data_IF_644423401959
#
_entry.id   IF_644423401959
#
_cell.length_a   1.000
_cell.length_b   1.000
_cell.length_c   1.000
_cell.angle_alpha   90.00
_cell.angle_beta   90.00
_cell.angle_gamma   90.00
#
_symmetry.space_group_name_H-M   'P 1'
#
loop_
_entity.id
_entity.type
_entity.pdbx_description
1 polymer ?
#
# COMPACT_ATOMS: atom_id res chain seq x y z
N UNK A 1 -34.99 67.51 -76.81
CA UNK A 1 -36.10 66.75 -77.27
C UNK A 1 -36.20 65.35 -77.25
N UNK A 2 -36.94 64.56 -76.78
CA UNK A 2 -38.28 64.59 -76.59
C UNK A 2 -38.51 64.05 -74.74
N UNK A 3 -39.30 64.48 -74.21
CA UNK A 3 -40.09 63.55 -73.01
C UNK A 3 -40.24 61.93 -73.10
N UNK A 4 -40.13 61.55 -72.13
CA UNK A 4 -40.59 60.34 -71.92
C UNK A 4 -41.44 60.16 -70.36
N UNK A 5 -42.68 60.19 -69.87
CA UNK A 5 -42.96 59.52 -69.03
C UNK A 5 -42.82 58.67 -67.10
N UNK A 6 -43.35 59.52 -66.62
CA UNK A 6 -43.23 58.60 -65.52
C UNK A 6 -44.37 57.37 -65.23
N UNK A 7 -43.74 56.06 -64.58
CA UNK A 7 -45.05 55.39 -63.68
C UNK A 7 -44.35 55.03 -62.90
N UNK A 8 -45.75 55.60 -61.95
CA UNK A 8 -45.64 55.29 -60.27
C UNK A 8 -45.88 53.47 -60.52
N UNK A 9 -44.95 52.96 -59.43
CA UNK A 9 -45.13 51.38 -59.33
C UNK A 9 -45.50 51.49 -57.34
N UNK A 10 -46.84 51.49 -56.82
CA UNK A 10 -46.97 50.83 -55.27
C UNK A 10 -46.37 49.54 -55.33
N UNK A 11 -45.34 49.47 -54.47
CA UNK A 11 -44.70 48.59 -53.68
C UNK A 11 -45.27 48.45 -52.24
N UNK A 12 -46.22 47.59 -52.12
CA UNK A 12 -46.88 47.23 -51.17
C UNK A 12 -45.87 46.54 -49.54
N UNK A 13 -45.30 47.01 -48.88
CA UNK A 13 -44.42 46.43 -47.88
C UNK A 13 -45.47 45.46 -47.14
N UNK A 14 -44.59 44.30 -46.92
CA UNK A 14 -44.82 42.98 -46.00
C UNK A 14 -44.41 43.16 -44.74
N UNK A 15 -44.78 43.95 -43.79
CA UNK A 15 -43.70 43.66 -42.19
C UNK A 15 -43.98 42.04 -42.01
N UNK A 16 -42.77 41.47 -42.06
CA UNK A 16 -42.17 40.00 -41.27
C UNK A 16 -41.59 39.76 -39.97
N UNK A 17 -43.07 39.80 -38.96
CA UNK A 17 -42.65 40.03 -37.15
C UNK A 17 -41.61 38.88 -36.93
N UNK A 18 -40.49 38.86 -36.39
CA UNK A 18 -39.44 37.56 -36.04
C UNK A 18 -40.14 37.40 -34.98
N UNK A 19 -40.31 35.76 -35.13
CA UNK A 19 -40.86 34.91 -34.08
C UNK A 19 -39.83 34.73 -33.29
N UNK A 20 -39.74 35.38 -32.06
CA UNK A 20 -38.28 34.88 -31.26
C UNK A 20 -38.68 33.80 -31.08
N UNK A 21 -37.93 32.54 -31.69
CA UNK A 21 -37.71 31.67 -30.93
C UNK A 21 -37.37 31.28 -29.68
N UNK A 22 -37.79 30.74 -28.69
CA UNK A 22 -37.00 30.32 -27.00
C UNK A 22 -36.08 29.91 -27.33
N UNK A 23 -34.65 30.13 -26.74
CA UNK A 23 -33.35 29.73 -27.41
C UNK A 23 -33.32 28.72 -26.00
N UNK A 24 -33.38 27.21 -26.07
CA UNK A 24 -32.83 26.54 -24.98
C UNK A 24 -32.00 26.66 -24.71
N UNK A 25 -31.70 27.46 -23.00
CA UNK A 25 -30.90 27.41 -22.56
C UNK A 25 -30.36 26.27 -22.32
N UNK A 26 -28.94 25.91 -22.88
CA UNK A 26 -28.00 24.98 -22.78
C UNK A 26 -27.92 24.46 -21.01
N UNK A 27 -28.50 23.70 -21.22
CA UNK A 27 -28.10 23.50 -19.42
C UNK A 27 -26.72 23.21 -19.02
N UNK A 28 -25.92 23.87 -18.12
CA UNK A 28 -24.80 24.31 -17.57
C UNK A 28 -24.43 22.73 -17.61
N UNK A 29 -23.37 22.39 -18.25
CA UNK A 29 -23.04 21.11 -18.24
C UNK A 29 -22.29 20.45 -17.07
N UNK A 30 -22.62 20.29 -16.13
CA UNK A 30 -22.60 20.07 -14.70
C UNK A 30 -21.61 19.39 -14.72
N UNK A 31 -20.31 19.26 -14.49
CA UNK A 31 -18.89 18.51 -14.30
C UNK A 31 -19.51 16.90 -14.20
N UNK A 32 -19.49 16.21 -15.00
CA UNK A 32 -19.68 14.40 -15.61
C UNK A 32 -18.61 14.21 -13.95
N UNK A 33 -19.13 13.26 -13.23
CA UNK A 33 -18.30 12.41 -12.55
C UNK A 33 -17.18 11.90 -13.16
N UNK A 34 -15.95 11.69 -12.82
CA UNK A 34 -13.98 11.08 -13.77
C UNK A 34 -15.10 9.92 -13.34
N UNK A 35 -14.49 8.78 -14.81
CA UNK A 35 -15.37 7.80 -15.06
C UNK A 35 -13.31 7.10 -14.97
N UNK A 36 -13.23 6.12 -14.35
CA UNK A 36 -12.21 4.99 -15.19
C UNK A 36 -12.40 4.32 -16.46
N UNK A 37 -11.21 4.55 -17.05
CA UNK A 37 -11.08 4.52 -18.56
C UNK A 37 -10.86 2.84 -18.16
N UNK A 38 -10.38 1.88 -17.70
CA UNK A 38 -10.03 0.95 -17.73
C UNK A 38 -11.05 -0.02 -16.95
N UNK A 39 -12.27 0.34 -16.85
CA UNK A 39 -13.11 -0.22 -16.01
C UNK A 39 -13.64 -1.41 -16.90
N UNK A 40 -13.68 -2.17 -17.75
CA UNK A 40 -13.64 -3.05 -18.29
C UNK A 40 -12.25 -4.62 -17.86
N UNK A 41 -11.35 -4.24 -17.33
CA UNK A 41 -10.19 -5.22 -16.58
C UNK A 41 -10.44 -5.42 -15.22
N UNK A 42 -11.47 -5.06 -14.59
CA UNK A 42 -12.11 -5.42 -13.23
C UNK A 42 -13.13 -6.66 -13.97
N UNK A 43 -13.25 -7.23 -12.46
CA UNK A 43 -13.50 -8.71 -12.32
C UNK A 43 -15.09 -8.07 -12.04
N UNK A 44 -15.78 -8.94 -12.68
CA UNK A 44 -17.32 -8.88 -12.30
C UNK A 44 -18.23 -7.42 -12.52
N UNK A 45 -18.79 -7.12 -11.32
CA UNK A 45 -19.19 -5.14 -10.96
C UNK A 45 -18.36 -4.82 -10.11
N UNK A 46 -17.26 -4.44 -10.16
CA UNK A 46 -16.02 -4.31 -9.29
C UNK A 46 -16.15 -2.39 -9.57
N UNK A 47 -16.20 -2.51 -11.27
CA UNK A 47 -15.92 -1.04 -11.95
C UNK A 47 -17.21 -0.38 -11.33
N UNK A 48 -17.82 -0.90 -11.59
CA UNK A 48 -19.50 -0.45 -11.19
C UNK A 48 -19.66 0.19 -9.36
N UNK A 49 -18.93 -0.60 -8.91
CA UNK A 49 -19.09 -0.60 -7.10
C UNK A 49 -18.56 0.83 -7.19
N UNK A 50 -16.83 0.19 -7.44
CA UNK A 50 -15.99 2.04 -7.22
C UNK A 50 -16.78 2.86 -8.19
N UNK A 51 -16.94 3.11 -9.30
CA UNK A 51 -17.57 3.92 -10.18
C UNK A 51 -18.88 4.64 -9.19
N UNK A 52 -19.78 3.88 -8.31
CA UNK A 52 -20.63 4.60 -7.78
C UNK A 52 -20.41 5.20 -6.26
N UNK A 53 -19.39 4.78 -5.67
CA UNK A 53 -19.01 5.55 -4.82
C UNK A 53 -17.89 6.91 -5.23
N UNK A 54 -17.01 6.69 -5.88
CA UNK A 54 -16.42 8.33 -6.78
C UNK A 54 -17.56 8.92 -7.18
N UNK A 55 -19.08 8.86 -7.84
CA UNK A 55 -19.50 9.74 -8.47
C UNK A 55 -20.60 10.02 -7.34
N UNK A 56 -20.98 9.51 -5.97
CA UNK A 56 -21.73 9.67 -4.94
C UNK A 56 -20.99 10.76 -3.67
N UNK A 57 -19.73 10.79 -4.26
CA UNK A 57 -18.97 12.12 -3.25
C UNK A 57 -19.36 13.41 -3.51
N UNK A 58 -19.81 14.06 -2.84
CA UNK A 58 -20.62 15.21 -2.75
C UNK A 58 -19.45 16.73 -3.14
N UNK A 59 -19.94 18.02 -4.07
CA UNK A 59 -18.88 18.44 -4.42
C UNK A 59 -18.49 19.77 -3.52
N UNK A 60 -17.00 19.53 -3.29
CA UNK A 60 -16.30 20.73 -1.79
C UNK A 60 -16.04 19.61 -0.75
N UNK A 61 -16.57 18.61 -1.08
CA UNK A 61 -16.32 17.18 -0.07
C UNK A 61 -14.57 17.36 -0.21
N UNK A 62 -13.70 16.63 0.98
CA UNK A 62 -12.39 16.09 0.15
C UNK A 62 -11.93 14.77 0.94
N UNK A 63 -12.67 13.95 0.48
CA UNK A 63 -12.98 12.30 0.85
C UNK A 63 -11.60 11.54 0.79
N UNK A 64 -11.39 10.67 1.85
CA UNK A 64 -9.78 9.95 1.96
C UNK A 64 -9.89 8.76 1.47
N UNK A 65 -9.14 8.42 0.35
CA UNK A 65 -8.73 7.25 -0.07
C UNK A 65 -6.86 6.31 0.16
N UNK A 66 -7.29 5.42 0.71
CA UNK A 66 -6.00 4.51 1.41
C UNK A 66 -5.77 3.64 0.34
N UNK A 67 -4.37 3.50 0.14
CA UNK A 67 -3.99 2.29 -0.67
C UNK A 67 -2.72 1.78 0.06
N UNK A 68 -2.72 0.43 0.30
CA UNK A 68 -1.39 -0.18 0.28
C UNK A 68 -0.63 -0.19 -0.59
N UNK A 69 0.43 -0.55 -0.73
CA UNK A 69 1.59 -0.18 -1.83
C UNK A 69 1.71 -1.33 -2.40
N UNK A 70 2.45 -2.54 -1.77
CA UNK A 70 3.26 -3.85 -2.30
C UNK A 70 2.05 -4.77 -2.78
N UNK A 71 2.22 -5.19 -3.74
CA UNK A 71 0.77 -5.57 -4.55
C UNK A 71 -0.21 -5.36 -4.55
N UNK A 72 -0.78 -4.42 -4.20
CA UNK A 72 -2.01 -3.64 -4.43
C UNK A 72 -1.52 -1.98 -5.57
N UNK A 73 -0.59 -1.47 -5.21
CA UNK A 73 -0.59 -0.79 -6.45
C UNK A 73 0.76 -1.11 -7.12
N UNK A 74 1.16 -1.92 -7.16
CA UNK A 74 2.50 -2.36 -8.37
C UNK A 74 2.04 -4.27 -7.79
N UNK A 75 3.00 -5.00 -8.64
CA UNK A 75 3.01 -5.91 -8.69
C UNK A 75 4.64 -6.62 -7.96
N UNK A 76 4.76 -7.14 -6.53
CA UNK A 76 5.88 -7.38 -5.90
C UNK A 76 6.06 -6.38 -5.09
N UNK A 77 7.07 -6.43 -4.49
CA UNK A 77 7.45 -5.64 -3.09
C UNK A 77 8.69 -5.02 -3.33
N UNK A 78 8.48 -3.63 -2.87
CA UNK A 78 9.69 -2.60 -3.09
C UNK A 78 10.41 -2.82 -1.62
N UNK A 79 10.02 -3.48 -0.42
CA UNK A 79 11.16 -3.72 0.55
C UNK A 79 11.80 -4.93 0.36
N UNK A 80 11.63 -5.75 -0.61
CA UNK A 80 12.14 -6.98 -0.75
C UNK A 80 13.55 -6.56 -2.38
N UNK A 81 12.68 -5.87 -2.91
CA UNK A 81 13.96 -5.06 -3.74
C UNK A 81 15.20 -4.41 -3.72
N UNK A 82 14.23 -3.62 -2.75
CA UNK A 82 15.83 -2.73 -1.75
C UNK A 82 16.39 -3.11 -1.33
N UNK A 83 16.20 -4.55 -0.64
CA UNK A 83 16.90 -5.77 0.33
C UNK A 83 17.81 -5.91 -0.31
N UNK A 84 17.18 -6.89 -1.58
CA UNK A 84 18.01 -7.56 -2.66
C UNK A 84 18.93 -6.74 -3.02
N UNK A 85 18.70 -5.33 -3.18
CA UNK A 85 20.09 -4.47 -4.24
C UNK A 85 20.65 -4.05 -2.96
N UNK A 86 20.54 -3.61 -1.95
CA UNK A 86 21.65 -3.76 -0.56
C UNK A 86 22.45 -4.63 -0.25
N UNK A 87 22.02 -5.97 -0.37
CA UNK A 87 22.77 -7.19 -0.11
C UNK A 87 23.57 -7.24 -1.47
N UNK A 88 23.51 -6.79 -2.52
CA UNK A 88 24.06 -6.85 -3.79
C UNK A 88 25.30 -6.25 -4.00
N UNK A 89 25.33 -4.82 -3.20
CA UNK A 89 25.81 -4.13 -3.68
C UNK A 89 26.52 -3.17 -2.22
N UNK A 90 26.54 -4.53 -1.30
CA UNK A 90 27.37 -3.75 0.11
C UNK A 90 27.15 -2.90 0.62
N UNK A 91 25.55 -2.66 0.96
CA UNK A 91 25.00 -1.47 1.25
C UNK A 91 24.10 -2.03 2.89
N UNK A 92 24.54 -3.09 3.15
CA UNK A 92 24.03 -3.42 4.73
C UNK A 92 25.27 -3.28 5.29
N UNK A 93 24.95 -2.43 6.90
CA UNK A 93 26.32 -1.97 7.65
C UNK A 93 25.99 -2.49 8.53
N UNK A 94 27.36 -3.10 9.14
CA UNK A 94 27.87 -3.38 10.03
C UNK A 94 27.24 -2.86 11.50
N UNK A 95 26.09 -3.73 12.42
CA UNK A 95 26.14 -2.92 13.34
C UNK A 95 26.63 -2.26 14.55
N UNK A 96 25.47 -1.49 15.38
CA UNK A 96 26.68 -1.32 16.24
C UNK A 96 27.23 -1.99 17.60
N UNK A 97 28.08 -1.54 17.88
CA UNK A 97 28.94 -2.90 18.85
C UNK A 97 29.45 -4.19 17.91
N UNK A 98 28.62 -4.14 16.79
CA UNK A 98 28.93 -5.45 16.30
C UNK A 98 27.66 -6.59 16.44
N UNK A 99 26.94 -5.92 17.48
CA UNK A 99 25.76 -6.73 17.78
C UNK A 99 24.37 -6.55 17.46
N UNK A 100 24.52 -7.49 16.53
CA UNK A 100 22.70 -7.61 15.55
C UNK A 100 21.55 -7.54 16.35
N UNK A 101 21.48 -8.05 18.13
CA UNK A 101 20.37 -7.12 19.04
C UNK A 101 19.90 -6.13 18.91
N UNK A 102 21.53 -4.96 18.73
CA UNK A 102 21.05 -3.64 18.70
C UNK A 102 20.29 -3.17 17.39
N UNK A 103 19.64 -4.13 16.41
CA UNK A 103 19.22 -3.95 15.21
C UNK A 103 17.72 -4.20 15.49
N UNK A 104 17.62 -4.71 16.34
CA UNK A 104 15.58 -4.69 17.10
C UNK A 104 15.83 -5.47 18.64
N UNK A 105 15.06 -4.94 19.06
CA UNK A 105 14.37 -5.23 20.37
C UNK A 105 14.01 -6.84 20.49
N UNK A 106 13.25 -7.27 19.77
CA UNK A 106 12.64 -8.67 19.82
C UNK A 106 13.95 -9.59 19.01
N UNK A 107 14.92 -9.49 18.80
CA UNK A 107 16.07 -9.97 17.95
C UNK A 107 16.20 -11.09 19.41
N UNK A 108 16.12 -12.68 18.71
CA UNK A 108 16.40 -13.39 20.07
C UNK A 108 18.20 -13.47 19.96
N UNK A 109 18.93 -14.32 20.60
CA UNK A 109 20.01 -14.64 20.89
C UNK A 109 20.51 -15.87 19.58
N UNK A 110 19.59 -16.75 19.17
CA UNK A 110 19.53 -17.47 18.04
C UNK A 110 20.03 -17.24 16.76
N UNK A 111 19.28 -15.88 16.30
CA UNK A 111 19.37 -14.92 15.57
C UNK A 111 20.58 -13.87 15.16
N UNK A 112 20.73 -13.12 16.48
CA UNK A 112 21.66 -12.72 16.44
C UNK A 112 23.54 -13.41 16.61
N UNK A 113 23.25 -14.94 16.86
CA UNK A 113 24.53 -15.18 16.87
C UNK A 113 24.56 -16.01 15.46
N UNK A 114 23.23 -16.35 14.84
CA UNK A 114 23.24 -16.83 13.07
C UNK A 114 23.80 -15.87 12.11
N UNK A 115 23.40 -14.50 12.68
CA UNK A 115 24.17 -13.41 11.46
C UNK A 115 25.72 -12.90 11.97
N UNK A 116 25.64 -12.93 13.22
CA UNK A 116 27.00 -12.47 13.44
C UNK A 116 28.01 -13.84 12.74
N UNK A 117 27.74 -15.04 13.07
CA UNK A 117 28.82 -15.80 12.50
C UNK A 117 28.88 -15.96 11.12
N UNK A 118 27.87 -15.33 9.84
CA UNK A 118 27.59 -15.46 9.15
C UNK A 118 28.40 -14.27 8.21
N UNK A 119 27.84 -13.28 9.28
CA UNK A 119 28.20 -11.99 8.25
C UNK A 119 30.14 -11.66 9.09
N UNK A 120 30.00 -11.86 9.82
CA UNK A 120 31.68 -12.07 10.78
C UNK A 120 31.49 -10.69 11.52
N UNK A 121 32.56 -10.61 11.99
CA UNK A 121 33.15 -9.33 13.65
C UNK A 121 34.17 -8.63 12.77
N UNK A 122 34.64 -9.14 11.82
CA UNK A 122 35.48 -8.25 11.18
C UNK A 122 35.65 -6.34 10.62
N UNK A 123 34.79 -6.70 9.99
CA UNK A 123 34.00 -5.39 9.38
C UNK A 123 34.17 -4.11 10.51
N UNK A 124 34.14 -3.18 11.09
CA UNK A 124 34.27 -2.00 11.81
C UNK A 124 33.00 -1.45 11.85
N UNK A 125 32.24 -1.56 12.68
CA UNK A 125 30.86 -0.91 13.34
C UNK A 125 30.41 0.19 12.40
N UNK A 126 29.42 0.00 11.43
CA UNK A 126 28.51 1.39 10.48
C UNK A 126 29.54 1.48 9.51
N UNK A 127 30.59 0.45 9.05
CA UNK A 127 31.14 -0.09 7.73
C UNK A 127 30.22 -0.85 6.81
N UNK A 128 30.08 -0.46 5.63
CA UNK A 128 29.66 -1.91 4.47
C UNK A 128 30.23 -3.06 4.95
N UNK A 129 29.13 -3.94 4.69
CA UNK A 129 29.47 -5.41 4.79
C UNK A 129 29.78 -5.95 3.34
N UNK A 130 30.80 -7.16 3.55
CA UNK A 130 31.20 -7.86 1.95
C UNK A 130 30.35 -8.48 1.05
N UNK A 131 29.08 -8.11 1.40
CA UNK A 131 27.44 -8.96 1.24
C UNK A 131 27.69 -9.62 0.06
N UNK A 132 28.22 -8.90 -1.14
CA UNK A 132 28.19 -9.20 -2.18
C UNK A 132 29.30 -10.52 -2.57
N UNK A 133 30.24 -10.60 -1.62
CA UNK A 133 30.83 -11.66 -1.86
C UNK A 133 31.02 -12.92 -0.75
N UNK A 134 30.19 -12.23 0.66
CA UNK A 134 29.80 -13.24 1.59
C UNK A 134 28.64 -13.86 1.43
N UNK A 135 28.72 -14.91 0.92
CA UNK A 135 27.40 -15.74 0.23
C UNK A 135 26.66 -16.55 1.68
N UNK A 136 27.22 -16.74 2.57
CA UNK A 136 26.60 -16.84 4.37
C UNK A 136 25.76 -16.12 4.71
N UNK A 137 26.83 -14.30 4.34
CA UNK A 137 25.79 -13.61 4.90
C UNK A 137 24.66 -12.72 4.21
N UNK A 138 24.92 -12.97 2.62
CA UNK A 138 23.52 -12.86 2.38
C UNK A 138 22.62 -13.83 2.17
N UNK A 139 22.80 -15.11 2.90
CA UNK A 139 22.21 -16.09 3.01
C UNK A 139 20.57 -15.71 4.20
N UNK A 140 21.69 -15.22 4.96
CA UNK A 140 21.34 -15.27 6.78
C UNK A 140 20.45 -13.97 6.50
N UNK A 141 20.97 -12.70 6.19
CA UNK A 141 20.32 -11.63 6.00
C UNK A 141 18.99 -11.76 5.17
N UNK A 142 19.09 -12.61 3.96
CA UNK A 142 17.85 -13.03 3.44
C UNK A 142 16.75 -13.68 3.74
N UNK A 143 17.00 -14.77 4.49
CA UNK A 143 15.94 -15.88 5.57
C UNK A 143 16.03 -14.71 5.99
N UNK A 144 16.09 -14.07 7.63
CA UNK A 144 15.77 -13.13 8.59
C UNK A 144 14.52 -12.47 7.53
N UNK A 145 14.56 -11.96 6.31
CA UNK A 145 13.88 -10.92 5.52
C UNK A 145 12.80 -11.79 5.40
N UNK A 146 12.91 -12.83 4.89
CA UNK A 146 11.90 -13.15 4.33
C UNK A 146 10.97 -14.26 4.83
N UNK A 147 11.61 -15.08 6.07
CA UNK A 147 10.59 -16.16 6.76
C UNK A 147 10.98 -15.60 8.02
N UNK A 148 11.42 -14.50 8.89
CA UNK A 148 11.75 -14.64 9.98
C UNK A 148 12.59 -15.42 10.63
N UNK A 149 13.92 -16.69 10.38
CA UNK A 149 14.03 -17.36 10.57
C UNK A 149 15.54 -17.36 10.05
N UNK A 150 16.71 -18.04 11.14
CA UNK A 150 18.01 -18.15 10.29
C UNK A 150 17.83 -19.23 9.17
N UNK A 151 18.69 -19.73 8.85
CA UNK A 151 19.05 -20.27 7.61
C UNK A 151 18.94 -21.93 8.22
N UNK A 152 19.36 -21.91 9.34
CA UNK A 152 19.11 -23.41 10.32
C UNK A 152 17.65 -23.36 10.84
N UNK A 153 16.50 -22.55 10.30
CA UNK A 153 15.11 -22.59 10.79
C UNK A 153 14.89 -22.12 12.28
N UNK A 154 15.72 -21.33 12.71
CA UNK A 154 15.13 -21.50 14.13
C UNK A 154 14.58 -19.71 14.25
N UNK A 155 13.93 -19.59 15.20
CA UNK A 155 13.06 -17.86 15.24
C UNK A 155 13.89 -16.99 15.15
N UNK A 156 14.34 -16.07 14.84
CA UNK A 156 14.99 -14.36 14.22
C UNK A 156 14.41 -13.85 15.52
N UNK A 157 13.06 -13.36 15.55
CA UNK A 157 12.41 -12.51 16.63
C UNK A 157 11.31 -13.17 17.35
N UNK A 158 10.71 -12.79 18.68
CA UNK A 158 10.32 -13.10 19.54
C UNK A 158 9.67 -11.87 20.93
N UNK A 159 8.29 -12.07 20.83
CA UNK A 159 8.04 -11.58 22.02
C UNK A 159 7.29 -9.70 21.28
N UNK A 160 6.74 -10.05 19.87
CA UNK A 160 6.26 -8.95 19.72
C UNK A 160 4.43 -9.32 20.01
N UNK A 161 3.71 -7.94 19.80
CA UNK A 161 2.57 -7.99 18.85
C UNK A 161 2.21 -8.21 17.77
N UNK A 162 1.54 -9.01 17.53
CA UNK A 162 1.51 -9.85 15.76
C UNK A 162 0.32 -8.98 15.51
N UNK A 163 -0.31 -8.28 15.90
CA UNK A 163 -1.57 -7.23 15.61
C UNK A 163 -1.37 -5.63 15.22
N UNK A 164 0.13 -5.61 15.89
CA UNK A 164 0.76 -3.91 15.50
C UNK A 164 2.23 -4.07 14.83
N UNK A 165 2.83 -5.20 15.06
CA UNK A 165 4.00 -5.37 14.35
C UNK A 165 4.23 -6.83 13.79
N UNK A 166 5.36 -6.25 12.62
CA UNK A 166 5.78 -8.15 12.13
C UNK A 166 7.67 -7.59 11.99
N UNK A 167 8.10 -8.32 13.53
CA UNK A 167 9.18 -7.90 13.13
C UNK A 167 10.40 -7.76 12.30
N UNK A 168 10.36 -8.73 11.19
CA UNK A 168 11.39 -8.93 10.20
C UNK A 168 10.94 -7.68 9.16
N UNK A 169 9.33 -7.02 9.06
CA UNK A 169 8.94 -6.25 8.19
C UNK A 169 9.65 -4.88 8.77
N UNK A 170 9.73 -4.82 10.33
CA UNK A 170 10.39 -3.76 11.39
C UNK A 170 11.90 -3.63 11.20
N UNK A 171 12.07 -4.77 11.07
CA UNK A 171 14.06 -4.74 10.76
C UNK A 171 13.94 -4.23 9.36
N UNK A 172 13.79 -4.49 8.54
CA UNK A 172 13.98 -3.81 6.68
C UNK A 172 14.15 -2.40 7.04
N UNK A 173 13.12 -1.75 8.00
CA UNK A 173 13.38 -0.10 8.31
C UNK A 173 14.52 0.61 9.94
N UNK A 174 14.96 -0.63 10.23
CA UNK A 174 16.15 -0.70 11.44
C UNK A 174 17.48 -0.80 11.13
N UNK A 175 17.48 -1.61 10.18
CA UNK A 175 18.88 -1.71 9.72
C UNK A 175 19.18 -1.05 8.63
N UNK A 176 18.73 0.33 8.55
CA UNK A 176 19.16 1.35 7.99
C UNK A 176 19.50 2.12 8.82
N UNK A 177 19.90 1.90 10.42
CA UNK A 177 20.59 2.57 10.94
C UNK A 177 22.53 3.15 10.95
N UNK A 178 21.97 4.07 10.84
CA UNK A 178 24.09 4.67 10.18
C UNK A 178 23.89 5.92 9.02
N UNK A 179 22.64 5.54 7.82
CA UNK A 179 22.45 5.83 6.77
C UNK A 179 21.55 7.29 7.43
N UNK A 180 21.81 8.58 6.54
CA UNK A 180 20.67 9.68 6.65
C UNK A 180 19.32 9.26 5.81
N UNK A 181 18.17 9.71 6.25
CA UNK A 181 17.13 9.42 5.18
C UNK A 181 17.33 9.69 3.90
N UNK A 182 17.85 10.76 3.50
CA UNK A 182 18.19 11.37 1.92
C UNK A 182 19.19 9.93 0.87
N UNK A 183 20.43 9.26 1.95
CA UNK A 183 21.03 8.42 1.83
C UNK A 183 20.25 7.17 1.23
N UNK A 184 19.32 6.62 2.47
CA UNK A 184 18.65 5.62 2.06
C UNK A 184 17.18 5.51 1.02
N UNK A 185 16.83 6.82 1.02
CA UNK A 185 16.08 7.02 -0.55
C UNK A 185 16.66 7.02 -1.44
N UNK A 186 18.40 7.48 -1.49
CA UNK A 186 18.90 7.24 -2.77
C UNK A 186 19.46 5.78 -3.28
N UNK A 187 19.19 5.03 -2.17
CA UNK A 187 19.47 3.40 -2.37
C UNK A 187 18.15 2.89 -3.29
N UNK A 188 17.05 3.29 -2.82
CA UNK A 188 15.95 2.61 -2.78
C UNK A 188 15.22 3.27 -4.47
N UNK A 189 15.64 4.89 -4.51
CA UNK A 189 15.67 4.53 -6.63
C UNK A 189 16.90 4.09 -7.12
N UNK A 190 18.05 3.39 -6.66
CA UNK A 190 18.83 2.86 -7.52
C UNK A 190 17.98 0.99 -7.63
N UNK A 191 17.69 1.20 -6.68
CA UNK A 191 16.29 -0.46 -6.38
C UNK A 191 15.33 -0.34 -7.48
N UNK A 192 15.00 0.85 -7.22
CA UNK A 192 13.74 0.88 -8.17
C UNK A 192 13.73 1.18 -9.36
N UNK A 193 14.56 1.68 -9.84
CA UNK A 193 15.39 1.67 -11.31
C UNK A 193 15.90 0.31 -11.96
N UNK A 194 16.25 -0.16 -11.13
CA UNK A 194 16.81 -1.93 -11.58
C UNK A 194 15.51 -2.41 -11.59
N UNK A 195 14.72 -2.79 -10.58
CA UNK A 195 13.29 -3.27 -10.56
C UNK A 195 12.48 -3.19 -11.91
N UNK A 196 12.71 -1.86 -12.49
CA UNK A 196 11.34 -1.16 -13.62
C UNK A 196 11.92 -1.75 -14.77
N UNK A 197 13.59 -1.31 -14.87
CA UNK A 197 14.15 -2.21 -16.00
C UNK A 197 13.78 -3.37 -16.60
N UNK A 198 14.34 -4.47 -15.12
CA UNK A 198 13.86 -5.93 -15.07
C UNK A 198 12.86 -6.29 -16.22
N UNK A 199 12.94 -6.99 -17.12
CA UNK A 199 11.11 -8.03 -17.94
C UNK A 199 10.45 -8.18 -16.74
N UNK A 200 8.98 -8.44 -16.83
CA UNK A 200 8.71 -9.74 -16.31
C UNK A 200 8.94 -10.74 -16.48
N UNK A 201 8.89 -11.54 -15.15
CA UNK A 201 9.08 -13.00 -14.86
C UNK A 201 10.85 -13.09 -14.47
N UNK A 202 11.68 -11.65 -14.46
CA UNK A 202 13.09 -11.75 -14.61
C UNK A 202 13.61 -12.49 -12.80
N UNK A 203 14.50 -12.92 -12.89
CA UNK A 203 15.11 -13.29 -11.51
C UNK A 203 16.39 -13.03 -11.41
N UNK A 204 16.79 -13.18 -10.17
CA UNK A 204 17.99 -11.94 -9.62
C UNK A 204 18.63 -12.98 -8.93
N UNK A 205 20.11 -13.22 -8.67
CA UNK A 205 20.39 -13.64 -7.75
C UNK A 205 20.80 -13.30 -6.28
N UNK A 206 20.62 -13.48 -5.18
CA UNK A 206 20.40 -12.70 -4.12
C UNK A 206 21.44 -14.17 -3.22
N UNK A 207 23.07 -14.09 -2.55
CA UNK A 207 23.39 -14.73 -2.12
C UNK A 207 23.55 -16.11 -3.18
N UNK A 208 23.28 -17.31 -2.33
CA UNK A 208 22.51 -18.85 -3.18
C UNK A 208 21.24 -18.27 -4.18
N UNK A 209 20.46 -17.74 -3.31
CA UNK A 209 19.03 -17.68 -3.73
C UNK A 209 18.27 -17.05 -4.98
N UNK A 210 17.49 -17.54 -5.86
CA UNK A 210 17.15 -17.05 -7.14
C UNK A 210 15.74 -16.11 -6.34
N UNK A 211 15.79 -14.52 -6.92
CA UNK A 211 14.41 -14.26 -5.98
C UNK A 211 13.81 -12.86 -7.24
N UNK A 212 13.35 -12.88 -7.45
CA UNK A 212 12.23 -12.15 -8.02
C UNK A 212 13.02 -10.67 -8.41
N UNK A 213 13.45 -10.20 -10.02
CA UNK A 213 14.28 -9.23 -10.33
C UNK A 213 13.19 -7.32 -10.56
N UNK A 214 12.02 -7.76 -10.84
CA UNK A 214 10.96 -7.01 -11.49
C UNK A 214 9.63 -6.38 -10.69
N UNK A 215 9.30 -5.05 -10.73
CA UNK A 215 8.27 -4.78 -10.54
C UNK A 215 7.66 -3.98 -11.30
N UNK A 216 6.38 -3.93 -11.39
CA UNK A 216 5.40 -2.94 -12.18
C UNK A 216 4.37 -2.70 -11.86
N UNK A 217 3.54 -1.27 -11.96
CA UNK A 217 2.48 -0.55 -11.43
C UNK A 217 1.33 -1.34 -12.21
N UNK A 218 0.36 -1.43 -11.69
CA UNK A 218 -0.87 -2.33 -12.07
C UNK A 218 -1.58 -0.57 -12.85
N UNK A 219 -1.86 -1.00 -14.41
CA UNK A 219 -2.61 0.54 -14.51
C UNK A 219 -3.52 0.43 -14.53
N UNK A 220 -4.50 -0.68 -14.17
CA UNK A 220 -6.39 -0.49 -13.12
C UNK A 220 -6.11 0.63 -12.02
N UNK A 221 -4.84 -0.12 -11.06
CA UNK A 221 -4.89 1.17 -9.67
C UNK A 221 -4.05 2.45 -9.97
N UNK A 222 -3.58 2.70 -11.13
CA UNK A 222 -3.50 3.89 -12.10
C UNK A 222 -4.06 4.72 -11.79
N UNK A 223 -5.11 4.44 -12.79
CA UNK A 223 -6.66 4.63 -13.22
C UNK A 223 -7.16 5.24 -12.41
N UNK A 224 -7.20 4.42 -11.71
CA UNK A 224 -8.36 4.66 -10.08
C UNK A 224 -8.16 5.66 -9.30
N UNK A 225 -6.50 5.65 -8.74
CA UNK A 225 -5.86 6.84 -8.56
C UNK A 225 -6.09 8.36 -9.27
N UNK A 226 -5.99 8.33 -10.40
CA UNK A 226 -5.89 9.02 -10.93
C UNK A 226 -7.22 10.23 -11.55
N UNK A 227 -8.13 9.28 -11.36
CA UNK A 227 -9.69 9.19 -11.59
C UNK A 227 -9.90 9.41 -10.62
N UNK A 228 -9.74 9.19 -8.80
CA UNK A 228 -10.09 9.66 -7.54
C UNK A 228 -9.46 11.07 -7.72
N UNK A 229 -7.98 11.31 -7.39
CA UNK A 229 -7.47 12.69 -7.65
C UNK A 229 -9.18 13.74 -8.73
N UNK A 230 -8.80 13.22 -9.74
CA UNK A 230 -10.24 14.40 -10.95
C UNK A 230 -11.37 14.41 -9.96
N UNK A 231 -11.90 13.34 -8.94
CA UNK A 231 -12.94 13.78 -8.52
C UNK A 231 -12.56 14.41 -7.05
N UNK A 232 -11.65 14.77 -6.70
CA UNK A 232 -11.21 15.38 -5.22
C UNK A 232 -11.16 14.81 -4.24
N UNK A 233 -10.51 13.23 -4.58
CA UNK A 233 -10.14 12.59 -3.46
C UNK A 233 -8.93 13.18 -2.73
N UNK A 234 -8.66 13.16 -1.30
CA UNK A 234 -7.04 13.06 -1.24
C UNK A 234 -7.03 11.81 -1.07
N UNK A 235 -6.31 11.38 -2.11
CA UNK A 235 -5.32 9.66 -2.00
C UNK A 235 -4.55 9.56 -1.25
N UNK A 236 -4.07 8.68 -0.59
CA UNK A 236 -3.02 7.92 0.36
C UNK A 236 -2.32 6.71 0.13
N UNK A 237 -0.91 6.68 0.43
CA UNK A 237 -0.20 5.77 0.22
C UNK A 237 0.19 5.09 1.83
N UNK A 238 -0.45 3.75 2.66
CA UNK A 238 0.07 3.09 3.94
C UNK A 238 0.16 1.99 3.73
N UNK A 239 1.55 1.78 3.84
CA UNK A 239 2.57 1.00 3.64
C UNK A 239 3.40 0.28 4.21
N UNK A 240 3.45 -0.92 4.93
CA UNK A 240 3.90 -1.97 6.06
C UNK A 240 5.95 -2.17 5.38
N UNK A 241 6.15 -1.04 4.50
CA UNK A 241 7.59 -0.83 3.60
C UNK A 241 7.60 -0.12 4.73
N UNK A 242 9.41 0.36 4.61
CA UNK A 242 9.77 1.89 5.38
C UNK A 242 9.67 3.19 4.55
N UNK A 243 9.57 4.07 5.61
CA UNK A 243 8.56 5.37 4.73
C UNK A 243 9.80 6.12 3.24
N UNK A 244 11.03 5.68 3.72
CA UNK A 244 12.12 6.27 2.74
C UNK A 244 11.96 5.42 1.45
N UNK A 245 11.87 4.29 1.25
CA UNK A 245 11.23 3.77 0.53
C UNK A 245 10.05 3.67 -0.44
N UNK A 246 9.40 3.64 0.22
CA UNK A 246 7.95 4.23 -0.27
C UNK A 246 7.46 5.35 -0.42
N UNK A 247 8.35 6.44 -0.27
CA UNK A 247 8.35 7.68 -0.71
C UNK A 247 8.83 7.99 -2.10
N UNK A 248 9.96 7.02 -2.37
CA UNK A 248 10.35 6.69 -3.44
C UNK A 248 9.70 6.40 -4.80
N UNK A 249 8.56 5.58 -4.33
CA UNK A 249 7.74 5.11 -5.39
C UNK A 249 6.48 5.88 -6.01
N UNK A 250 5.49 6.88 -4.76
CA UNK A 250 4.58 7.20 -4.98
C UNK A 250 4.13 7.92 -6.15
N UNK A 251 5.13 9.02 -6.29
CA UNK A 251 5.28 10.37 -7.56
C UNK A 251 5.08 9.52 -8.72
N UNK A 252 5.44 8.26 -9.18
CA UNK A 252 4.84 7.98 -10.43
C UNK A 252 3.38 7.62 -10.22
N UNK A 253 2.26 7.48 -9.58
CA UNK A 253 1.19 7.91 -9.80
C UNK A 253 0.73 9.06 -9.50
N UNK A 254 1.32 10.15 -9.20
CA UNK A 254 0.71 11.10 -8.30
C UNK A 254 0.46 11.56 -6.78
N UNK A 255 1.17 10.50 -6.16
CA UNK A 255 0.75 10.81 -4.95
C UNK A 255 2.56 11.21 -4.18
N UNK A 256 2.55 12.03 -3.48
CA UNK A 256 3.87 12.95 -2.96
C UNK A 256 4.26 12.30 -1.37
N UNK A 257 5.41 12.54 -1.52
CA UNK A 257 5.70 11.69 0.35
C UNK A 257 5.51 12.11 1.25
N UNK A 258 4.51 13.32 1.39
CA UNK A 258 3.67 13.60 2.01
C UNK A 258 2.70 13.37 2.29
N UNK A 259 1.82 12.79 1.29
CA UNK A 259 0.45 11.74 1.69
C UNK A 259 1.50 10.15 1.44
N UNK A 260 2.51 9.61 2.31
CA UNK A 260 2.71 8.52 1.75
C UNK A 260 3.14 8.40 3.51
N UNK A 261 2.29 6.71 3.68
CA UNK A 261 2.82 6.93 5.19
C UNK A 261 3.40 5.06 4.96
N UNK A 262 4.03 5.30 5.90
CA UNK A 262 5.27 3.88 5.99
C UNK A 262 5.81 3.69 7.45
N UNK A 263 6.58 2.69 7.12
CA UNK A 263 7.18 2.67 8.37
C UNK A 263 8.17 3.80 8.91
N UNK A 264 8.05 4.57 9.84
CA UNK A 264 8.69 5.58 10.26
C UNK A 264 9.90 5.43 11.37
N UNK A 265 10.94 6.00 10.41
CA UNK A 265 12.43 5.43 11.13
C UNK A 265 12.73 6.66 12.27
N UNK A 266 13.32 6.64 13.50
CA UNK A 266 13.65 7.65 14.19
C UNK A 266 15.25 8.15 13.47
N UNK A 267 15.34 9.57 13.77
CA UNK A 267 17.03 9.93 13.80
C UNK A 267 17.58 10.45 14.76
N UNK A 268 18.91 10.24 14.97
CA UNK A 268 19.89 11.25 16.14
C UNK A 268 20.49 11.55 14.59
N UNK A 269 20.58 13.49 15.20
CA UNK A 269 22.02 13.62 14.34
C UNK A 269 22.00 13.67 13.12
N UNK A 270 20.76 13.44 12.60
CA UNK A 270 20.45 13.31 11.00
C UNK A 270 20.51 12.40 10.39
N UNK A 271 20.72 11.11 11.41
CA UNK A 271 21.07 9.39 10.66
C UNK A 271 19.87 8.72 11.40
N UNK A 272 19.34 7.71 10.49
CA UNK A 272 18.51 6.41 11.52
C UNK A 272 19.23 6.11 12.29
N UNK A 273 18.54 5.58 13.96
CA UNK A 273 18.72 5.55 14.72
C UNK A 273 18.63 3.54 15.16
N UNK A 274 17.99 3.21 14.08
CA UNK A 274 17.19 1.85 14.12
C UNK A 274 15.87 2.03 15.33
N UNK A 275 15.85 2.76 15.89
CA UNK A 275 14.15 3.32 16.13
C UNK A 275 12.98 3.70 15.37
N UNK A 276 12.19 3.01 16.07
CA UNK A 276 10.60 3.38 15.15
C UNK A 276 9.85 4.69 15.85
N UNK A 277 9.43 5.48 15.36
CA UNK A 277 8.12 6.34 15.91
C UNK A 277 6.60 5.79 16.40
N UNK A 278 6.57 6.17 17.53
CA UNK A 278 4.96 5.58 18.04
C UNK A 278 4.03 5.44 17.01
N UNK A 279 2.96 5.57 17.66
CA UNK A 279 1.61 6.04 17.41
C UNK A 279 0.67 5.66 18.55
N UNK A 280 -1.09 5.92 18.51
CA UNK A 280 -1.50 5.49 19.27
C UNK A 280 -1.29 5.52 21.08
N UNK A 281 -0.24 5.96 21.41
CA UNK A 281 0.23 6.14 22.79
C UNK A 281 1.40 5.37 23.15
N UNK A 282 1.71 4.51 21.99
CA UNK A 282 3.09 3.59 21.98
C UNK A 282 4.31 5.33 21.86
N UNK A 283 4.91 4.95 22.33
CA UNK A 283 6.51 5.57 22.98
C UNK A 283 7.15 6.06 21.77
N UNK A 284 7.78 7.03 20.74
CA UNK A 284 8.54 6.80 19.97
C UNK A 284 10.04 6.13 20.31
N UNK A 285 10.74 5.02 19.69
CA UNK A 285 11.73 4.44 20.31
C UNK A 285 11.34 3.37 20.78
N UNK A 286 10.37 2.62 21.50
CA UNK A 286 9.59 2.08 22.01
C UNK A 286 9.67 0.54 20.76
N UNK A 287 9.53 0.55 19.95
CA UNK A 287 9.26 -0.26 18.64
C UNK A 287 8.07 -1.37 18.63
N UNK A 288 6.92 -0.64 19.41
CA UNK A 288 5.97 -1.36 19.34
C UNK A 288 4.76 -1.48 18.36
N UNK A 289 5.00 -0.70 17.83
CA UNK A 289 3.56 -0.62 16.24
C UNK A 289 4.73 0.22 15.06
N UNK A 290 4.29 -0.40 14.08
CA UNK A 290 4.35 -0.26 12.80
C UNK A 290 2.87 0.51 11.85
N UNK A 291 3.07 1.07 10.78
CA UNK A 291 2.34 0.68 9.71
C UNK A 291 1.65 -0.85 9.56
N UNK A 292 1.38 -1.99 10.04
CA UNK A 292 1.05 -2.82 10.36
C UNK A 292 -0.90 -3.70 10.38
N UNK A 293 -1.52 -4.22 9.97
CA UNK A 293 -2.60 -4.32 10.78
C UNK A 293 -3.47 -3.42 11.29
N UNK A 294 -3.49 -2.99 12.28
CA UNK A 294 -4.12 -2.46 13.53
C UNK A 294 -3.47 -0.93 13.65
N UNK A 295 -2.26 -1.52 13.39
CA UNK A 295 -1.03 0.07 13.32
C UNK A 295 -1.81 0.97 12.04
N UNK A 296 -1.66 0.46 10.75
CA UNK A 296 -2.63 1.00 9.70
C UNK A 296 -3.72 2.02 10.25
N UNK A 297 -4.57 1.90 11.02
CA UNK A 297 -5.64 2.03 11.20
C UNK A 297 -4.92 3.55 12.26
N UNK A 298 -3.89 3.43 13.16
CA UNK A 298 -3.44 4.06 14.04
C UNK A 298 -2.62 5.20 13.11
N UNK A 299 -1.57 4.48 12.36
CA UNK A 299 -1.46 5.98 11.49
C UNK A 299 -2.12 6.59 10.64
N UNK A 300 -3.01 6.54 10.02
CA UNK A 300 -4.26 6.89 9.26
C UNK A 300 -5.07 7.71 10.46
N UNK A 301 -5.45 7.56 11.51
CA UNK A 301 -5.75 8.26 12.28
C UNK A 301 -5.10 9.61 12.46
N UNK A 302 -4.01 9.46 12.94
CA UNK A 302 -2.59 10.62 13.37
C UNK A 302 -2.56 11.18 12.76
N UNK A 303 -2.21 10.79 11.33
CA UNK A 303 -1.41 11.57 10.41
C UNK A 303 -2.32 11.86 9.10
N UNK A 304 -3.72 11.34 9.07
CA UNK A 304 -4.53 11.79 7.73
C UNK A 304 -5.50 12.41 8.47
N UNK A 305 -6.57 11.54 9.45
CA UNK A 305 -7.77 12.70 10.34
C UNK A 305 -7.35 12.98 11.69
N UNK A 306 -6.49 13.29 12.23
CA UNK A 306 -6.13 14.17 13.21
C UNK A 306 -6.15 13.85 14.52
N UNK A 307 -6.71 12.43 14.59
CA UNK A 307 -7.23 11.72 16.03
C UNK A 307 -5.70 11.44 16.61
N UNK A 308 -5.44 12.03 17.45
CA UNK A 308 -4.05 11.43 18.14
C UNK A 308 -4.08 10.23 19.22
N UNK A 309 -3.38 9.94 20.67
CA UNK A 309 -3.20 9.64 21.54
C UNK A 309 -3.83 8.00 21.49
N UNK A 310 -4.57 7.53 22.26
CA UNK A 310 -4.83 6.19 22.80
C UNK A 310 -5.99 5.67 21.80
N UNK A 311 -6.90 7.06 21.02
CA UNK A 311 -7.96 7.06 20.44
C UNK A 311 -7.77 6.97 18.82
N UNK A 312 -6.51 7.31 18.82
CA UNK A 312 -5.96 6.89 17.49
C UNK A 312 -5.88 4.99 16.57
N UNK A 313 -5.93 4.69 18.01
CA UNK A 313 -6.34 2.78 18.15
C UNK A 313 -7.91 2.32 17.86
N UNK A 314 -8.74 3.12 18.02
CA UNK A 314 -9.92 2.54 17.61
C UNK A 314 -10.26 3.63 16.44
N UNK A 315 -11.80 2.89 15.75
CA UNK A 315 -12.21 3.29 14.64
C UNK A 315 -12.80 4.87 14.73
N UNK A 316 -12.09 5.13 13.87
CA UNK A 316 -12.51 7.05 13.81
C UNK A 316 -13.75 6.80 13.75
N UNK A 317 -14.88 8.19 13.85
CA UNK A 317 -16.29 7.93 13.28
C UNK A 317 -16.59 8.16 12.13
N UNK A 318 -17.62 7.79 11.69
CA UNK A 318 -17.84 6.87 10.22
C UNK A 318 -17.55 8.06 9.02
N UNK A 319 -18.34 9.30 9.66
CA UNK A 319 -18.20 10.61 8.73
C UNK A 319 -16.61 11.31 8.33
N UNK A 320 -15.95 10.72 9.17
CA UNK A 320 -13.99 11.33 9.41
C UNK A 320 -13.23 9.95 8.82
N UNK A 321 -13.92 8.59 8.49
CA UNK A 321 -12.98 7.83 8.18
C UNK A 321 -12.38 7.53 6.64
N UNK A 322 -11.93 6.75 5.89
CA UNK A 322 -11.69 6.45 4.56
C UNK A 322 -12.83 6.64 4.03
N UNK A 323 -13.18 6.72 2.59
CA UNK A 323 -14.36 6.29 2.01
C UNK A 323 -14.04 5.03 1.36
N UNK A 324 -12.63 5.23 0.54
CA UNK A 324 -12.00 4.02 -0.32
C UNK A 324 -10.82 3.66 0.53
N UNK A 325 -10.59 2.26 0.57
CA UNK A 325 -9.67 1.38 0.76
C UNK A 325 -9.04 0.85 0.14
N UNK A 326 -7.79 0.44 -0.33
CA UNK A 326 -7.06 -0.62 -1.85
C UNK A 326 -6.17 -1.49 -0.30
N UNK A 327 -6.44 -2.69 -0.69
CA UNK A 327 -5.24 -3.79 -0.35
C UNK A 327 -5.37 -4.84 -0.74
N UNK A 328 -4.18 -6.16 -0.42
CA UNK A 328 -4.05 -7.17 -1.07
C UNK A 328 -3.82 -8.86 0.01
N UNK A 329 -3.68 -7.78 2.07
CA UNK A 329 -2.66 -8.69 2.29
C UNK A 329 -3.34 -8.66 4.02
N UNK A 330 -3.35 -9.85 4.93
CA UNK A 330 -3.46 -9.41 6.12
C UNK A 330 -3.16 -8.31 6.70
N UNK A 331 -2.11 -7.49 6.21
CA UNK A 331 -1.68 -6.38 6.78
C UNK A 331 -2.76 -5.25 6.55
N UNK A 332 -3.82 -5.37 5.73
CA UNK A 332 -4.41 -4.30 5.61
C UNK A 332 -5.96 -4.62 6.19
N UNK A 333 -6.42 -5.62 6.44
CA UNK A 333 -7.21 -5.91 6.83
C UNK A 333 -7.93 -4.77 7.80
N UNK A 334 -7.51 -4.06 8.80
CA UNK A 334 -7.97 -2.86 9.74
C UNK A 334 -8.14 -1.96 9.00
N UNK A 335 -7.94 -1.29 8.00
CA UNK A 335 -8.09 -0.15 7.00
C UNK A 335 -8.85 0.09 6.26
N UNK A 336 -8.72 -1.62 5.74
CA UNK A 336 -10.30 -2.09 4.88
C UNK A 336 -11.37 -1.73 5.18
N UNK A 337 -11.46 -2.79 6.44
CA UNK A 337 -12.78 -2.71 7.35
C UNK A 337 -13.36 -1.60 8.11
N UNK A 338 -12.05 -0.64 8.08
CA UNK A 338 -12.78 0.64 8.48
C UNK A 338 -13.10 1.98 6.89
N UNK A 339 -12.77 1.31 5.91
CA UNK A 339 -13.57 1.90 4.96
C UNK A 339 -15.15 2.07 4.52
N UNK A 340 -15.76 3.39 5.04
CA UNK A 340 -17.50 3.18 4.45
C UNK A 340 -18.20 3.04 2.96
N UNK A 341 -16.89 3.45 1.96
CA UNK A 341 -17.22 3.39 0.75
C UNK A 341 -17.31 1.53 -0.08
N UNK A 342 -16.17 1.64 -0.54
CA UNK A 342 -15.75 0.66 -1.43
C UNK A 342 -14.20 -0.30 -0.34
N UNK A 343 -13.99 -0.99 -0.33
CA UNK A 343 -13.04 -2.03 -0.23
C UNK A 343 -12.18 -2.53 -1.07
N UNK A 344 -11.48 -2.46 -1.91
CA UNK A 344 -11.13 -2.94 -3.45
C UNK A 344 -9.39 -3.97 -2.69
N UNK A 345 -9.89 -5.15 -3.18
CA UNK A 345 -8.98 -6.14 -2.52
C UNK A 345 -8.62 -7.21 -3.66
N UNK A 346 -7.28 -7.15 -3.30
CA UNK A 346 -6.80 -8.22 -4.49
C UNK A 346 -6.46 -9.01 -3.99
N UNK A 347 -6.86 -10.51 -5.05
CA UNK A 347 -6.88 -11.82 -3.87
C UNK A 347 -5.23 -11.81 -4.26
N UNK A 348 -4.68 -12.62 -2.79
CA UNK A 348 -3.66 -12.94 -2.74
C UNK A 348 -3.86 -14.25 -2.15
N UNK A 349 -4.47 -15.15 -1.74
CA UNK A 349 -5.22 -15.85 -0.93
C UNK A 349 -4.54 -16.12 0.52
N UNK A 350 -4.39 -14.37 1.10
CA UNK A 350 -4.30 -14.42 2.43
C UNK A 350 -5.84 -14.63 3.05
N UNK A 351 -5.54 -15.64 4.03
CA UNK A 351 -6.88 -16.40 5.31
C UNK A 351 -7.74 -15.38 5.19
N UNK A 352 -7.17 -14.40 6.12
CA UNK A 352 -7.67 -13.19 7.30
C UNK A 352 -8.70 -12.46 6.32
N UNK A 353 -8.06 -11.98 5.43
CA UNK A 353 -8.21 -10.88 4.57
C UNK A 353 -9.27 -11.42 3.34
N UNK A 354 -9.64 -12.96 2.85
CA UNK A 354 -10.56 -13.50 2.27
C UNK A 354 -11.15 -14.00 2.60
N UNK A 355 -11.16 -14.49 3.68
CA UNK A 355 -12.41 -14.04 4.91
C UNK A 355 -13.87 -12.95 4.71
N UNK A 356 -12.85 -12.16 5.14
CA UNK A 356 -14.09 -10.82 5.43
C UNK A 356 -14.28 -10.31 3.84
N UNK A 357 -13.39 -11.02 2.79
CA UNK A 357 -13.62 -10.21 1.57
C UNK A 357 -15.06 -10.95 0.82
N UNK A 358 -15.00 -12.38 0.95
CA UNK A 358 -15.99 -13.25 0.16
C UNK A 358 -17.16 -13.14 1.33
N UNK A 359 -17.04 -12.82 2.68
CA UNK A 359 -18.27 -12.68 3.39
C UNK A 359 -19.09 -11.65 2.97
N UNK A 360 -18.59 -10.58 2.75
CA UNK A 360 -19.23 -9.48 2.02
C UNK A 360 -20.39 -8.83 2.86
N UNK A 361 -20.54 -9.28 3.93
CA UNK A 361 -21.82 -9.06 4.46
C UNK A 361 -22.72 -7.79 4.28
N UNK A 362 -21.86 -6.62 4.62
CA UNK A 362 -22.43 -5.28 4.20
C UNK A 362 -22.41 -4.84 2.58
N UNK A 363 -21.54 -5.77 1.10
CA UNK A 363 -21.86 -5.44 0.22
C UNK A 363 -20.78 -4.53 -0.77
N UNK A 364 -19.90 -4.05 0.39
CA UNK A 364 -18.95 -3.43 0.23
C UNK A 364 -17.34 -3.51 -0.83
N UNK A 365 -17.29 -5.20 -0.70
CA UNK A 365 -16.38 -5.81 -0.79
C UNK A 365 -16.11 -5.67 -2.15
N UNK A 366 -14.77 -5.19 -3.16
CA UNK A 366 -14.90 -5.47 -4.25
C UNK A 366 -13.47 -6.13 -4.60
N UNK A 367 -13.37 -7.60 -4.81
CA UNK A 367 -12.53 -8.57 -4.54
C UNK A 367 -12.25 -8.45 -6.38
N UNK A 368 -11.01 -8.45 -6.63
CA UNK A 368 -10.24 -8.93 -7.96
C UNK A 368 -8.81 -9.41 -7.85
N UNK A 369 -8.78 -10.72 -9.02
CA UNK A 369 -7.54 -11.05 -9.41
C UNK A 369 -6.52 -10.27 -9.51
N UNK A 370 -5.48 -10.42 -8.94
CA UNK A 370 -4.08 -9.56 -9.73
C UNK A 370 -4.09 -9.42 -10.89
N UNK A 371 -3.91 -8.18 -11.21
CA UNK A 371 -4.62 -7.96 -12.90
C UNK A 371 -2.55 -8.29 -13.28
N UNK A 372 -1.44 -8.62 -12.72
CA UNK A 372 0.02 -8.83 -13.45
C UNK A 372 0.09 -10.17 -12.65
N UNK A 373 0.22 -11.50 -13.47
CA UNK A 373 0.29 -13.08 -12.80
C UNK A 373 -0.41 -13.37 -11.54
N UNK A 374 -1.94 -13.32 -11.88
CA UNK A 374 -2.66 -13.76 -11.03
C UNK A 374 -2.31 -15.48 -10.45
N UNK A 375 -2.73 -15.63 -9.13
CA UNK A 375 -2.87 -17.04 -8.69
C UNK A 375 -3.81 -17.58 -9.47
N UNK A 376 -3.43 -18.99 -9.39
CA UNK A 376 -4.54 -19.66 -9.84
C UNK A 376 -5.16 -19.70 -8.74
N UNK A 377 -6.75 -20.51 -8.77
CA UNK A 377 -7.80 -21.20 -7.70
C UNK A 377 -7.23 -21.38 -7.07
N UNK A 378 -7.55 -21.19 -5.46
CA UNK A 378 -7.40 -21.98 -4.36
C UNK A 378 -7.90 -23.54 -4.09
N UNK A 379 -7.54 -24.38 -4.17
CA UNK A 379 -8.16 -25.96 -4.28
C UNK A 379 -8.70 -25.84 -2.34
N UNK A 380 -8.52 -25.20 -1.35
CA UNK A 380 -8.74 -25.13 -0.34
C UNK A 380 -10.18 -24.27 0.02
N UNK A 381 -10.72 -24.12 0.94
CA UNK A 381 -11.82 -22.89 1.20
C UNK A 381 -10.49 -22.11 2.34
N UNK A 382 -10.65 -21.07 2.58
CA UNK A 382 -9.95 -20.39 3.69
C UNK A 382 -11.20 -21.02 4.65
N UNK A 383 -9.86 -20.89 6.16
CA UNK A 383 -10.62 -21.55 7.54
C UNK A 383 -11.08 -20.50 8.17
N UNK A 384 -12.13 -20.08 7.48
CA UNK A 384 -12.24 -18.64 8.42
C UNK A 384 -12.96 -18.80 9.59
N UNK A 385 -13.65 -20.22 10.12
CA UNK A 385 -14.42 -20.20 11.11
C UNK A 385 -13.44 -21.34 11.91
N UNK A 386 -12.38 -21.46 12.08
CA UNK A 386 -11.42 -21.74 12.94
C UNK A 386 -9.88 -21.42 13.18
N UNK A 387 -8.91 -20.91 11.92
CA UNK A 387 -7.63 -20.44 12.18
C UNK A 387 -6.99 -19.13 11.32
N UNK A 388 -8.10 -18.85 10.66
CA UNK A 388 -7.59 -17.48 9.90
C UNK A 388 -7.21 -16.23 10.56
N UNK A 389 -7.63 -16.24 11.64
CA UNK A 389 -7.42 -14.87 11.95
C UNK A 389 -5.85 -15.07 13.41
N UNK A 390 -5.20 -14.36 13.19
CA UNK A 390 -3.80 -14.63 13.93
C UNK A 390 -4.21 -13.51 15.37
N UNK A 391 -3.85 -14.01 16.45
CA UNK A 391 -3.87 -13.41 17.41
C UNK A 391 -2.89 -12.26 18.09
N UNK A 392 -2.92 -11.35 19.27
CA UNK A 392 -1.45 -10.64 19.03
C UNK A 392 -0.20 -11.20 19.43
N UNK A 393 -0.87 -12.69 20.34
CA UNK A 393 0.55 -13.54 20.62
C UNK A 393 1.06 -14.88 19.65
N UNK A 394 0.27 -14.76 18.52
CA UNK A 394 0.61 -15.64 17.83
C UNK A 394 -0.61 -16.80 17.42
N UNK A 395 -1.38 -16.97 19.00
CA UNK A 395 -2.35 -18.14 18.50
C UNK A 395 -3.20 -17.70 17.39
N UNK A 396 -3.53 -18.80 17.11
CA UNK A 396 -5.02 -18.42 15.77
C UNK A 396 -6.47 -19.05 15.93
N UNK A 397 -7.27 -18.59 15.62
CA UNK A 397 -8.77 -18.41 15.97
C UNK A 397 -9.55 -18.19 14.98
N UNK A 398 -10.94 -18.06 14.97
CA UNK A 398 -11.72 -17.65 14.06
C UNK A 398 -12.00 -16.61 13.60
N UNK A 399 -12.13 -15.69 12.62
CA UNK A 399 -12.62 -14.57 12.08
C UNK A 399 -13.43 -14.06 12.10
N UNK A 400 -13.92 -13.32 12.90
CA UNK A 400 -15.32 -12.24 13.89
C UNK A 400 -15.90 -11.51 12.98
N UNK A 401 -17.37 -10.89 12.54
CA UNK A 401 -17.79 -9.95 11.92
C UNK A 401 -18.16 -8.96 13.11
N UNK A 402 -18.32 -7.92 12.94
CA UNK A 402 -18.37 -6.77 13.73
C UNK A 402 -19.37 -7.03 14.90
N UNK A 403 -20.76 -7.65 14.77
CA UNK A 403 -21.25 -8.15 15.59
C UNK A 403 -20.62 -9.67 16.74
N UNK A 404 -19.55 -9.73 16.36
CA UNK A 404 -19.17 -10.86 17.32
C UNK A 404 -19.09 -12.73 16.44
N UNK A 405 -20.54 -12.73 15.57
CA UNK A 405 -20.47 -13.75 15.17
C UNK A 405 -19.16 -14.37 14.28
N UNK A 406 -19.20 -15.69 14.03
CA UNK A 406 -18.49 -16.36 13.17
C UNK A 406 -18.82 -16.53 11.78
N UNK A 407 -17.71 -15.73 11.03
CA UNK A 407 -17.46 -15.98 9.57
C UNK A 407 -17.32 -17.63 9.34
N UNK A 408 -18.01 -18.03 7.91
CA UNK A 408 -18.18 -19.35 7.75
C UNK A 408 -17.02 -19.74 6.66
N UNK A 409 -16.58 -20.74 6.62
CA UNK A 409 -15.35 -20.80 6.10
C UNK A 409 -16.18 -20.67 4.57
N UNK A 410 -14.88 -20.01 3.52
CA UNK A 410 -14.98 -19.14 2.23
C UNK A 410 -14.36 -19.99 1.33
N UNK A 411 -15.00 -19.73 -0.07
CA UNK A 411 -14.26 -20.27 -1.59
C UNK A 411 -13.73 -18.95 -2.14
N UNK A 412 -12.58 -19.29 -2.97
CA UNK A 412 -12.50 -18.36 -4.00
C UNK A 412 -13.46 -18.52 -5.16
N UNK A 413 -13.71 -17.38 -5.49
CA UNK A 413 -14.60 -17.24 -6.21
C UNK A 413 -14.24 -16.55 -7.47
N UNK A 414 -13.08 -15.68 -7.51
CA UNK A 414 -12.41 -14.93 -8.52
C UNK A 414 -11.23 -15.15 -9.43
N UNK A 415 -10.57 -16.30 -9.01
CA UNK A 415 -9.60 -17.25 -10.07
C UNK A 415 -10.71 -18.08 -10.39
N UNK A 416 -9.90 -18.34 -11.85
CA UNK A 416 -10.54 -19.18 -12.84
C UNK A 416 -10.21 -20.55 -12.62
#
# INVERSE_FOLDING_TARGET
MPRFLRAVALAAAVAVVPVAVPGTAAAATGSRCPQLRLADHWYGDNAAKIQQVICGTKRGERPVAVFDWDNTVIKNDISDQTVFWMIRHDKVLQPRDKDWRTTSRYMTDAGANALSKACGTATPAGKPLPTSKNIACADELLSVRKSAKTTTGEEVFAGYNRRYMEAAYAWVAQINAGYRPDEVRAIARQARAAALLAPIGATQKVGSSTQVAWIRYYPEIKDLIATLDKAGFSTWVVSASPKEFADVWGSAVGIPPSRTLGIYSQTTNGRINGHLEGCGGHADGADEIMTYIDGKRCYINERILGIRGAKAMEPAPADKRQVLAGGDATTDVTMLRDATGVRVTLNRNKDELMCRAYDNADGKWAVNPMFIEPFPALNRTYPCSTTAYENADGTHGPVLRNDGTVIPDQRDTVHP
#
